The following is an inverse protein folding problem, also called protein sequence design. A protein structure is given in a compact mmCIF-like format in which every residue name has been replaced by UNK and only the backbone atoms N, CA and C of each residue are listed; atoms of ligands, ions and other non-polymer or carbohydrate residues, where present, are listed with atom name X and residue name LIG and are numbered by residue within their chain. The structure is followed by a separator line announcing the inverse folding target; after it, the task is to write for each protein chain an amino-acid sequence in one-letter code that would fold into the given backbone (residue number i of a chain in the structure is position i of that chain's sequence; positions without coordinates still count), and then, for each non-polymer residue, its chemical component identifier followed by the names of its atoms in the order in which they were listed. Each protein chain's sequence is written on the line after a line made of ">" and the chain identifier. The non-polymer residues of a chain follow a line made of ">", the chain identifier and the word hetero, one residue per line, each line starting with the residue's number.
data_IF_137452551262
#
_entry.id   IF_137452551262
#
_cell.length_a   1.000
_cell.length_b   1.000
_cell.length_c   1.000
_cell.angle_alpha   90.00
_cell.angle_beta   90.00
_cell.angle_gamma   90.00
#
_symmetry.space_group_name_H-M   'P 1'
#
loop_
_entity.id
_entity.type
_entity.pdbx_description
1 polymer ?
#
# COMPACT_ATOMS: atom_id res chain seq x y z
N UNK A 1 -12.92 1.46 0.56
CA UNK A 1 -12.81 0.25 -0.09
C UNK A 1 -11.69 0.34 -1.13
N UNK A 2 -10.91 -1.06 -1.44
CA UNK A 2 -9.77 -0.70 -2.30
C UNK A 2 -10.50 0.38 -3.74
N UNK A 3 -9.41 1.32 -3.78
CA UNK A 3 -9.50 2.46 -4.39
C UNK A 3 -9.41 2.51 -5.92
N UNK A 4 -8.57 1.29 -6.39
CA UNK A 4 -8.08 0.83 -7.97
C UNK A 4 -7.86 -0.29 -7.75
N UNK A 5 -8.52 -1.43 -8.37
CA UNK A 5 -8.91 -2.81 -8.87
C UNK A 5 -8.17 -2.89 -10.44
N UNK A 6 -6.78 -3.52 -10.30
CA UNK A 6 -6.03 -3.75 -11.39
C UNK A 6 -6.27 -5.51 -11.91
N UNK A 7 -6.16 -5.73 -13.09
CA UNK A 7 -5.50 -7.04 -13.49
C UNK A 7 -4.46 -7.73 -12.32
N UNK A 8 -3.74 -7.17 -12.07
CA UNK A 8 -2.33 -7.96 -11.35
C UNK A 8 -2.00 -6.98 -9.75
N UNK A 9 -2.74 -6.19 -10.07
CA UNK A 9 -2.96 -5.17 -8.55
C UNK A 9 -4.07 -4.65 -8.08
N UNK A 10 -3.56 -4.65 -6.11
CA UNK A 10 -4.68 -3.19 -5.77
C UNK A 10 -3.55 -2.05 -5.02
N UNK A 11 -4.68 -1.33 -5.03
CA UNK A 11 -4.10 0.23 -4.39
C UNK A 11 -4.90 0.85 -3.55
N UNK A 12 -4.78 1.17 -2.29
CA UNK A 12 -5.44 1.53 -1.45
C UNK A 12 -4.39 3.40 -1.40
N UNK A 13 -5.44 4.66 -1.34
CA UNK A 13 -4.49 5.73 -1.37
C UNK A 13 -5.13 6.18 -0.45
N UNK A 14 -3.92 6.75 0.55
CA UNK A 14 -4.07 7.34 1.67
C UNK A 14 -3.31 8.27 2.38
N UNK A 15 -3.68 9.67 2.24
CA UNK A 15 -3.30 11.08 2.55
C UNK A 15 -2.97 11.34 3.86
N UNK A 16 -3.38 10.69 4.73
CA UNK A 16 -3.04 11.02 6.37
C UNK A 16 -3.03 9.59 6.97
N UNK A 17 -2.06 9.92 8.11
CA UNK A 17 -1.17 9.11 9.33
C UNK A 17 -2.09 8.10 9.52
N UNK A 18 -3.44 8.42 9.84
CA UNK A 18 -4.40 7.59 10.64
C UNK A 18 -4.86 6.68 9.74
N UNK A 19 -5.04 7.03 8.31
CA UNK A 19 -5.76 5.90 7.59
C UNK A 19 -4.68 4.56 7.28
N UNK A 20 -3.23 5.37 6.82
CA UNK A 20 -2.89 4.21 6.84
C UNK A 20 -3.03 2.85 7.50
N UNK A 21 -3.20 2.50 8.59
CA UNK A 21 -3.47 0.86 8.89
C UNK A 21 -4.97 0.09 8.36
N UNK A 22 -5.41 1.46 8.18
CA UNK A 22 -7.06 0.94 8.53
C UNK A 22 -6.84 0.47 6.12
N UNK A 23 -5.93 1.54 5.10
CA UNK A 23 -5.33 0.78 4.13
C UNK A 23 -4.70 -0.41 4.09
N UNK A 24 -4.12 -0.50 4.68
CA UNK A 24 -3.62 -2.49 4.97
C UNK A 24 -4.27 -3.04 4.87
N UNK A 25 -5.33 -3.18 6.17
CA UNK A 25 -6.64 -4.01 6.51
C UNK A 25 -7.30 -4.32 5.21
N UNK A 26 -7.46 -3.12 4.35
CA UNK A 26 -8.10 -3.27 3.01
C UNK A 26 -7.80 -4.14 1.97
N UNK A 27 -6.78 -3.61 2.14
CA UNK A 27 -5.76 -4.75 0.82
C UNK A 27 -5.12 -6.14 1.08
N UNK A 28 -5.07 -6.26 2.50
CA UNK A 28 -4.35 -7.76 2.98
C UNK A 28 -5.48 -8.85 2.44
N UNK A 29 -6.26 -8.64 2.25
CA UNK A 29 -7.38 -9.51 1.61
C UNK A 29 -7.51 -9.83 0.45
N UNK A 30 -6.42 -9.39 -0.51
CA UNK A 30 -6.03 -9.39 -1.84
C UNK A 30 -5.57 -10.33 -2.29
N UNK A 31 -5.70 -11.43 -3.11
CA UNK A 31 -4.47 -12.66 -3.24
C UNK A 31 -3.49 -11.34 -4.87
N UNK A 32 -3.65 -10.51 -5.12
CA UNK A 32 -2.61 -9.72 -5.92
C UNK A 32 -1.74 -8.88 -5.48
N UNK A 33 -0.70 -8.55 -5.74
CA UNK A 33 -0.20 -7.57 -5.73
C UNK A 33 -0.88 -6.09 -4.99
N UNK A 34 -0.09 -6.12 -3.53
CA UNK A 34 -1.21 -5.16 -2.88
C UNK A 34 -0.43 -3.74 -2.27
N UNK A 35 -0.52 -2.51 -3.16
CA UNK A 35 0.23 -1.40 -2.57
C UNK A 35 -0.90 -0.54 -1.67
N UNK A 36 0.07 0.48 -1.17
CA UNK A 36 -0.53 2.10 -0.85
C UNK A 36 0.29 2.87 -1.41
N UNK A 37 -0.88 3.61 -2.09
CA UNK A 37 -0.49 5.13 -2.49
C UNK A 37 -0.60 6.08 -1.45
N UNK A 38 0.89 6.98 -0.98
CA UNK A 38 1.00 7.60 -0.19
C UNK A 38 1.63 9.13 -0.58
N UNK A 39 1.37 10.36 0.25
CA UNK A 39 1.78 11.36 -0.37
C UNK A 39 3.34 11.33 0.30
N UNK A 40 4.05 12.06 -0.20
CA UNK A 40 5.64 11.96 0.38
C UNK A 40 5.67 11.88 2.16
N UNK A 41 5.02 12.78 2.46
CA UNK A 41 5.19 12.91 4.13
C UNK A 41 4.70 11.95 4.75
N UNK A 42 4.11 10.57 4.10
CA UNK A 42 3.82 9.55 4.84
C UNK A 42 4.37 8.05 4.41
N UNK A 43 5.51 8.26 3.25
CA UNK A 43 5.84 7.21 3.12
C UNK A 43 7.03 6.56 4.02
N UNK A 44 7.34 7.42 5.01
CA UNK A 44 8.31 6.71 5.89
C UNK A 44 7.44 6.04 6.99
N UNK A 45 6.22 6.40 7.71
CA UNK A 45 4.88 5.89 8.40
C UNK A 45 4.65 4.58 7.40
N UNK A 46 4.10 4.67 6.15
CA UNK A 46 3.88 3.59 5.84
C UNK A 46 4.61 2.14 5.43
N UNK A 47 5.94 2.89 5.37
CA UNK A 47 7.29 1.36 5.28
C UNK A 47 7.44 0.98 6.45
N UNK A 48 7.49 1.32 7.58
CA UNK A 48 7.50 0.99 8.75
C UNK A 48 5.96 -0.13 8.85
N UNK A 49 4.76 0.79 9.38
CA UNK A 49 3.59 -0.14 9.18
C UNK A 49 3.49 -0.85 8.61
N UNK A 50 4.08 -1.61 7.16
CA UNK A 50 4.11 -2.42 6.40
C UNK A 50 5.52 -3.40 6.36
N UNK A 51 6.17 -3.27 7.66
CA UNK A 51 7.36 -4.14 7.15
C UNK A 51 6.83 -5.42 7.45
N UNK A 52 7.82 -6.39 7.20
CA UNK A 52 7.10 -7.55 6.58
C UNK A 52 5.65 -8.10 6.63
N UNK A 53 5.00 -7.00 6.31
CA UNK A 53 3.60 -7.70 5.49
C UNK A 53 3.79 -8.35 4.14
N UNK A 54 4.44 -7.51 3.30
CA UNK A 54 4.81 -8.18 1.49
C UNK A 54 4.01 -6.76 1.13
N UNK A 55 2.91 -5.58 1.76
CA UNK A 55 2.62 -4.85 1.33
C UNK A 55 3.61 -3.86 0.49
N UNK A 56 3.33 -3.27 -0.92
CA UNK A 56 4.13 -2.70 -1.34
C UNK A 56 4.09 -1.19 -1.23
N UNK A 57 4.84 0.00 -1.45
CA UNK A 57 4.09 1.91 -1.33
C UNK A 57 4.63 2.08 -2.54
N UNK A 58 4.13 2.92 -2.96
CA UNK A 58 3.92 3.68 -4.55
C UNK A 58 3.56 5.40 -3.58
N UNK A 59 4.33 6.20 -3.93
CA UNK A 59 4.40 7.44 -4.23
C UNK A 59 2.84 8.30 -4.69
N UNK A 60 2.58 9.10 -4.72
CA UNK A 60 1.66 10.68 -5.30
C UNK A 60 1.39 10.20 -6.69
N UNK A 61 2.87 10.26 -6.96
CA UNK A 61 3.17 9.96 -9.09
C UNK A 61 3.17 8.87 -9.39
N UNK A 62 3.12 7.94 -8.63
CA UNK A 62 2.76 6.26 -8.87
C UNK A 62 4.66 5.10 -9.32
N UNK A 63 5.77 6.14 -8.38
CA UNK A 63 6.42 5.34 -8.13
C UNK A 63 6.38 4.58 -7.12
N UNK A 64 7.17 3.34 -7.58
CA UNK A 64 7.22 2.41 -6.93
C UNK A 64 8.40 2.85 -5.65
N UNK A 65 8.30 2.90 -4.58
CA UNK A 65 9.31 2.83 -3.19
C UNK A 65 9.39 1.79 -2.78
N UNK A 66 8.58 1.16 -2.53
CA UNK A 66 9.07 -0.62 -1.94
C UNK A 66 8.14 -1.48 -2.75
N UNK A 67 8.26 -2.69 -3.37
CA UNK A 67 7.83 -3.39 -3.86
C UNK A 67 7.08 -4.58 -3.58
N UNK A 68 6.18 -4.52 -3.49
CA UNK A 68 4.82 -5.78 -3.16
C UNK A 68 5.64 -7.31 -3.18
N UNK A 69 5.61 -8.12 -2.25
CA UNK A 69 6.25 -9.11 -2.28
C UNK A 69 5.09 -9.92 -1.88
N UNK A 70 4.66 -11.41 -2.25
CA UNK A 70 4.15 -12.54 -1.34
C UNK A 70 4.93 -12.73 -0.55
N UNK A 71 4.71 -12.30 1.09
CA UNK A 71 4.56 -13.56 2.36
C UNK A 71 4.68 -15.02 1.99
N UNK A 72 5.58 -15.79 1.74
CA UNK A 72 5.48 -17.34 1.76
C UNK A 72 4.78 -17.22 2.71
#
# INVERSE_FOLDING_TARGET
>A
GIDLVLPTKVIEVETQKAGILQGIKQVEKSQKARYLAVNKINISNAIQATEGTGIGIMSETGKIIKKASRKK
#
